data_IF_105349140932
#
_entry.id   IF_105349140932
#
_cell.length_a   1.000
_cell.length_b   1.000
_cell.length_c   1.000
_cell.angle_alpha   90.00
_cell.angle_beta   90.00
_cell.angle_gamma   90.00
#
_symmetry.space_group_name_H-M   'P 1'
#
loop_
_entity.id
_entity.type
_entity.pdbx_description
1 polymer ?
#
# COMPACT_ATOMS: atom_id res chain seq x y z
N UNK A 1 -15.35 -20.90 8.60
CA UNK A 1 -15.33 -19.20 8.13
C UNK A 1 -15.46 -18.19 8.98
N UNK A 2 -15.98 -18.23 9.76
CA UNK A 2 -16.13 -16.79 10.85
C UNK A 2 -15.25 -17.36 12.36
N UNK A 3 -14.64 -18.62 12.29
CA UNK A 3 -13.30 -18.59 12.88
C UNK A 3 -12.10 -18.17 12.28
N UNK A 4 -12.38 -18.73 10.78
CA UNK A 4 -10.90 -18.47 10.17
C UNK A 4 -10.80 -17.11 9.95
N UNK A 5 -11.95 -16.13 9.68
CA UNK A 5 -11.87 -14.67 9.33
C UNK A 5 -11.10 -14.33 10.90
N UNK A 6 -11.95 -14.35 11.91
CA UNK A 6 -11.37 -13.88 13.10
C UNK A 6 -9.68 -14.41 13.25
N UNK A 7 -9.65 -15.13 13.12
CA UNK A 7 -8.14 -16.01 12.86
C UNK A 7 -7.11 -15.04 12.14
N UNK A 8 -7.68 -14.90 11.11
CA UNK A 8 -6.98 -14.07 9.82
C UNK A 8 -6.85 -12.41 10.67
N UNK A 9 -7.69 -12.08 10.81
CA UNK A 9 -7.65 -10.70 11.78
C UNK A 9 -6.67 -11.00 13.01
N UNK A 10 -6.81 -11.37 13.52
CA UNK A 10 -5.41 -12.39 14.43
C UNK A 10 -3.92 -12.40 13.90
N UNK A 11 -3.73 -12.75 12.68
CA UNK A 11 -2.72 -12.02 12.09
C UNK A 11 -2.24 -11.17 11.30
N UNK A 12 -3.26 -10.23 11.08
CA UNK A 12 -2.75 -8.69 11.32
C UNK A 12 -2.20 -8.14 12.10
N UNK A 13 -3.03 -8.30 13.42
CA UNK A 13 -2.70 -8.23 14.91
C UNK A 13 -1.17 -8.50 15.41
N UNK A 14 -0.59 -9.88 14.90
CA UNK A 14 0.55 -10.27 14.89
C UNK A 14 1.75 -9.66 13.97
N UNK A 15 1.33 -9.60 12.48
CA UNK A 15 1.95 -8.45 12.37
C UNK A 15 2.77 -6.99 12.95
N UNK A 16 1.26 -6.62 13.00
CA UNK A 16 2.00 -5.46 13.98
C UNK A 16 2.66 -5.71 14.99
N UNK A 17 2.53 -6.74 15.75
CA UNK A 17 3.18 -6.69 16.84
C UNK A 17 4.59 -6.95 16.66
N UNK A 18 4.80 -7.86 15.61
CA UNK A 18 6.37 -8.13 14.94
C UNK A 18 6.72 -7.23 14.49
N UNK A 19 6.65 -6.16 13.66
CA UNK A 19 7.09 -4.95 13.15
C UNK A 19 7.64 -3.79 14.11
N UNK A 20 6.38 -3.53 15.76
CA UNK A 20 6.91 -2.84 16.56
C UNK A 20 7.65 -3.39 17.68
N UNK A 21 7.67 -4.71 17.85
CA UNK A 21 8.71 -5.36 18.49
C UNK A 21 10.12 -5.14 18.34
N UNK A 22 10.65 -4.81 17.12
CA UNK A 22 11.84 -4.69 16.62
C UNK A 22 11.93 -2.98 15.88
N UNK A 23 12.93 -2.24 16.93
CA UNK A 23 12.82 -0.81 16.20
C UNK A 23 13.96 -1.02 15.07
N UNK A 24 14.29 -2.14 14.44
CA UNK A 24 14.87 -1.81 13.85
C UNK A 24 13.80 -2.33 12.42
N UNK A 25 12.99 -2.80 12.27
CA UNK A 25 11.83 -2.85 11.64
C UNK A 25 10.90 -1.91 11.09
N UNK A 26 10.85 -0.96 12.42
CA UNK A 26 9.85 0.10 12.63
C UNK A 26 10.76 1.41 11.56
N UNK A 27 11.99 1.32 12.21
CA UNK A 27 13.36 2.06 11.37
C UNK A 27 12.67 1.67 9.85
N UNK A 28 13.08 0.60 9.43
CA UNK A 28 13.18 0.67 7.97
C UNK A 28 12.17 0.55 6.97
N UNK A 29 10.36 0.27 7.89
CA UNK A 29 9.33 0.28 7.72
C UNK A 29 9.10 1.70 7.37
N UNK A 30 9.32 2.89 8.23
CA UNK A 30 9.34 4.13 8.09
C UNK A 30 10.47 4.93 6.61
N UNK A 31 11.57 4.08 6.66
CA UNK A 31 12.66 4.62 5.51
C UNK A 31 11.80 5.31 4.37
N UNK A 32 10.98 4.55 3.53
CA UNK A 32 10.22 5.18 2.27
C UNK A 32 9.60 6.31 2.39
N UNK A 33 9.06 6.60 3.64
CA UNK A 33 7.85 7.84 4.16
C UNK A 33 9.06 8.74 4.94
N UNK A 34 10.12 8.66 5.48
CA UNK A 34 11.31 9.39 5.61
C UNK A 34 11.63 9.76 4.71
N UNK A 35 12.54 9.21 3.37
CA UNK A 35 13.22 9.81 2.47
C UNK A 35 12.17 10.50 1.66
N UNK A 36 10.73 10.14 1.65
CA UNK A 36 10.06 11.20 0.41
C UNK A 36 9.40 12.27 0.70
N UNK A 37 9.46 12.12 2.88
CA UNK A 37 9.17 13.31 3.27
C UNK A 37 10.68 14.83 3.27
N UNK A 38 11.38 14.04 3.33
CA UNK A 38 13.04 14.79 2.69
C UNK A 38 12.51 15.71 1.42
N UNK A 39 12.48 14.68 0.40
CA UNK A 39 11.89 15.06 -0.82
C UNK A 39 11.02 16.32 -0.77
N UNK A 40 9.86 16.39 -0.31
CA UNK A 40 8.67 16.84 -0.24
C UNK A 40 9.26 18.54 0.68
N UNK A 41 9.65 18.00 1.97
CA UNK A 41 10.11 19.47 2.55
C UNK A 41 10.99 19.92 1.68
N UNK A 42 12.13 19.63 1.08
CA UNK A 42 13.28 20.49 -0.10
C UNK A 42 12.14 21.06 -0.77
N UNK A 43 11.16 20.66 -1.30
CA UNK A 43 10.35 21.20 -2.46
C UNK A 43 9.84 22.46 -1.77
N UNK A 44 8.95 22.15 -0.74
CA UNK A 44 8.46 23.38 0.35
C UNK A 44 9.38 24.38 0.74
N UNK A 45 10.55 24.18 0.86
CA UNK A 45 11.32 24.96 1.30
C UNK A 45 11.42 26.13 0.13
N UNK A 46 11.95 25.58 -1.10
CA UNK A 46 12.27 26.06 -2.22
C UNK A 46 10.78 27.17 -2.82
N UNK A 47 9.99 26.37 -2.82
CA UNK A 47 8.59 27.02 -2.58
C UNK A 47 8.62 28.16 -2.35
N UNK A 48 8.35 28.34 -0.98
CA UNK A 48 8.08 29.09 -0.23
C UNK A 48 9.25 30.25 0.27
N UNK A 49 10.73 30.20 -0.29
CA UNK A 49 11.61 31.35 -0.53
C UNK A 49 11.59 31.95 -1.57
N UNK A 50 10.70 31.09 -2.81
CA UNK A 50 10.64 31.71 -4.22
C UNK A 50 9.08 31.97 -4.39
N UNK A 51 8.27 32.10 -3.21
CA UNK A 51 6.96 32.08 -3.66
C UNK A 51 6.55 33.50 -3.99
N UNK A 52 7.11 34.79 -3.73
CA UNK A 52 6.59 35.74 -4.13
C UNK A 52 6.93 36.05 -6.07
N UNK A 53 8.33 35.45 -6.03
CA UNK A 53 8.94 35.67 -7.29
C UNK A 53 7.92 34.20 -8.36
N UNK A 54 7.36 33.16 -7.60
CA UNK A 54 6.64 32.42 -8.19
C UNK A 54 5.21 33.10 -8.14
N UNK A 55 4.27 33.99 -7.33
CA UNK A 55 3.15 35.05 -7.44
C UNK A 55 3.53 35.85 -8.72
N UNK A 56 4.35 36.57 -8.70
CA UNK A 56 4.30 37.95 -9.78
C UNK A 56 4.50 36.85 -11.01
N UNK A 57 5.29 36.01 -11.18
CA UNK A 57 5.04 35.40 -12.34
C UNK A 57 3.49 35.08 -13.40
N UNK A 58 3.29 34.13 -12.60
CA UNK A 58 1.47 34.02 -12.09
C UNK A 58 0.78 34.82 -12.44
N UNK A 59 0.59 36.03 -11.61
CA UNK A 59 0.49 37.52 -11.97
C UNK A 59 0.48 38.50 -12.97
N UNK A 60 1.57 37.98 -13.81
CA UNK A 60 1.66 38.31 -15.18
C UNK A 60 0.47 39.38 -15.78
N UNK A 61 -0.76 39.04 -15.73
CA UNK A 61 -1.71 39.58 -16.60
C UNK A 61 -2.54 40.65 -15.20
N UNK A 62 -1.42 41.10 -13.82
CA UNK A 62 -1.74 42.03 -13.20
C UNK A 62 -0.97 43.12 -13.69
N UNK A 63 -0.06 42.96 -14.58
CA UNK A 63 1.26 43.84 -14.32
C UNK A 63 0.56 45.53 -14.98
N UNK A 64 -0.71 45.64 -15.73
CA UNK A 64 -0.93 47.12 -15.61
C UNK A 64 -2.12 47.58 -14.42
N UNK A 65 -2.66 46.92 -13.53
CA UNK A 65 -3.07 47.21 -12.47
C UNK A 65 -2.34 48.32 -11.19
N UNK A 66 -3.17 48.96 -10.46
CA UNK A 66 -2.69 50.26 -9.65
C UNK A 66 -1.88 48.70 -8.53
N UNK A 67 -1.08 49.49 -7.95
CA UNK A 67 0.15 48.99 -7.09
C UNK A 67 -0.60 47.80 -5.73
N UNK A 68 -1.63 48.84 -5.50
CA UNK A 68 -2.41 47.92 -4.48
C UNK A 68 -3.31 46.79 -4.71
N UNK A 69 -3.67 46.73 -6.21
CA UNK A 69 -4.77 45.57 -6.81
C UNK A 69 -3.52 44.59 -7.20
N UNK A 70 -2.06 44.81 -7.65
CA UNK A 70 -1.23 44.19 -8.28
C UNK A 70 -0.79 43.37 -7.03
N UNK A 71 -0.67 43.84 -5.36
CA UNK A 71 -0.19 43.35 -4.57
C UNK A 71 -1.03 42.69 -3.85
N UNK A 72 -2.26 42.43 -4.15
CA UNK A 72 -4.04 41.74 -3.59
C UNK A 72 -3.34 40.68 -4.22
N UNK A 73 -3.89 40.47 -5.45
CA UNK A 73 -3.68 39.39 -6.69
C UNK A 73 -2.84 38.61 -6.02
N UNK A 74 -1.36 39.66 -6.04
CA UNK A 74 0.05 38.45 -6.18
C UNK A 74 -0.11 37.78 -4.65
N UNK A 75 -0.95 38.12 -3.53
CA UNK A 75 -0.68 37.44 -2.33
C UNK A 75 -2.17 36.32 -2.57
N UNK A 76 -3.05 36.68 -3.25
CA UNK A 76 -3.96 35.73 -2.91
C UNK A 76 -3.66 34.50 -3.97
N UNK A 77 -3.27 35.22 -4.92
CA UNK A 77 -2.27 33.69 -5.78
C UNK A 77 -0.78 33.23 -5.25
N UNK A 78 -0.16 33.91 -4.49
CA UNK A 78 0.63 32.95 -3.61
C UNK A 78 -0.19 32.11 -2.72
N UNK A 79 -1.30 32.54 -1.55
CA UNK A 79 -1.70 31.82 -0.86
C UNK A 79 -2.62 30.33 -1.71
N UNK A 80 -2.98 30.80 -3.11
CA UNK A 80 -3.85 29.43 -3.56
C UNK A 80 -3.09 28.67 -4.46
N UNK A 81 -1.82 28.86 -4.70
CA UNK A 81 -0.26 27.67 -4.72
C UNK A 81 -0.01 27.41 -3.48
N UNK A 82 -0.19 27.59 -2.84
CA UNK A 82 0.63 27.28 -1.12
C UNK A 82 -0.99 25.98 -0.98
N UNK A 83 -1.56 26.34 -0.88
CA UNK A 83 -2.75 25.08 -0.93
C UNK A 83 -3.35 24.27 -1.95
N UNK A 84 -2.73 24.40 -2.90
CA UNK A 84 -2.80 23.74 -4.24
C UNK A 84 -1.33 22.80 -4.13
N UNK A 85 -0.41 23.15 -3.41
CA UNK A 85 0.99 22.34 -3.65
C UNK A 85 0.93 21.79 -2.16
N UNK A 86 0.11 22.20 -1.31
CA UNK A 86 -0.38 21.42 0.26
C UNK A 86 -1.20 20.03 -0.32
N UNK A 87 -2.15 20.29 -1.39
CA UNK A 87 -3.24 19.02 -1.79
C UNK A 87 -2.34 18.17 -2.97
N UNK A 88 -1.70 18.66 -3.37
CA UNK A 88 -0.14 17.99 -4.23
C UNK A 88 0.43 17.19 -3.72
N UNK A 89 0.86 17.74 -2.58
CA UNK A 89 1.91 16.98 -1.45
C UNK A 89 1.52 16.10 -0.54
N UNK A 90 0.18 15.71 -0.39
CA UNK A 90 -0.14 14.54 0.21
C UNK A 90 -0.63 13.26 -0.36
N UNK A 91 -1.12 13.68 -1.68
CA UNK A 91 -1.27 12.26 -3.07
C UNK A 91 0.08 12.34 -3.70
N UNK A 92 1.14 13.06 -3.86
CA UNK A 92 2.64 12.32 -4.35
C UNK A 92 2.92 12.17 -2.82
N UNK A 93 3.17 12.34 -1.52
CA UNK A 93 3.71 11.59 -0.52
C UNK A 93 3.21 10.25 -0.79
N UNK A 94 2.26 10.19 -0.73
CA UNK A 94 1.67 8.73 -0.97
C UNK A 94 2.45 7.84 -2.06
N UNK A 95 2.37 8.12 -2.95
CA UNK A 95 2.49 7.92 -4.10
C UNK A 95 4.13 7.17 -4.33
N UNK A 96 4.57 8.68 -4.19
CA UNK A 96 6.09 8.03 -4.19
C UNK A 96 6.58 7.24 -3.03
N UNK A 97 5.93 7.25 -1.68
CA UNK A 97 6.56 6.40 -0.86
C UNK A 97 6.30 4.90 -0.40
N UNK A 98 5.12 4.41 -1.49
CA UNK A 98 4.81 3.30 -2.28
C UNK A 98 5.44 2.97 -2.58
N UNK A 99 5.93 3.80 -3.92
CA UNK A 99 6.96 3.74 -5.30
C UNK A 99 8.31 3.10 -4.80
N UNK A 100 8.84 3.71 -3.68
CA UNK A 100 10.23 3.48 -3.11
C UNK A 100 10.04 2.52 -1.89
N UNK A 101 8.44 1.90 -1.13
CA UNK A 101 8.95 1.41 -0.08
C UNK A 101 8.92 -0.64 -0.90
N UNK A 102 9.03 -0.63 -1.49
CA UNK A 102 9.14 -2.40 -2.22
C UNK A 102 10.41 -2.81 -1.54
N UNK A 103 11.20 -2.44 -1.94
CA UNK A 103 12.43 -3.55 -1.39
C UNK A 103 12.57 -3.03 0.35
N UNK A 104 11.83 -2.28 0.97
CA UNK A 104 11.98 -1.73 2.27
C UNK A 104 11.21 -3.09 3.19
N UNK A 105 10.19 -3.27 2.43
CA UNK A 105 8.74 -4.34 2.62
C UNK A 105 9.31 -5.72 2.30
N UNK A 106 9.72 -5.83 1.41
CA UNK A 106 10.67 -7.14 0.82
C UNK A 106 11.55 -7.73 1.95
N UNK A 107 12.54 -6.83 2.88
CA UNK A 107 13.47 -6.84 3.63
C UNK A 107 12.68 -7.33 4.83
N UNK A 108 12.00 -6.67 5.46
CA UNK A 108 10.89 -6.88 6.56
C UNK A 108 10.10 -8.54 6.58
N UNK A 109 9.83 -8.63 5.17
CA UNK A 109 9.38 -9.81 5.08
C UNK A 109 10.42 -11.28 5.03
N UNK A 110 11.50 -11.01 4.53
CA UNK A 110 12.50 -11.99 4.89
C UNK A 110 12.71 -12.08 6.46
N UNK A 111 12.91 -10.63 6.91
CA UNK A 111 13.62 -10.90 8.34
C UNK A 111 12.41 -11.52 9.14
N UNK A 112 11.10 -11.68 9.24
CA UNK A 112 9.97 -12.12 10.01
C UNK A 112 10.10 -13.63 9.12
N UNK A 113 10.15 -13.77 8.29
CA UNK A 113 10.66 -15.11 7.79
C UNK A 113 11.41 -15.92 8.52
N UNK A 114 12.57 -15.35 8.86
CA UNK A 114 14.08 -15.98 9.11
C UNK A 114 13.85 -16.34 11.04
N UNK A 115 13.12 -15.52 11.40
CA UNK A 115 12.93 -15.69 12.94
C UNK A 115 11.43 -16.54 12.57
N UNK A 116 10.77 -17.25 11.55
CA UNK A 116 10.07 -17.77 11.87
C UNK A 116 10.85 -19.55 11.19
N UNK A 117 11.89 -19.49 11.40
CA UNK A 117 12.64 -20.65 11.44
C UNK A 117 13.31 -20.98 9.32
N UNK A 118 13.18 -19.58 8.95
CA UNK A 118 13.85 -19.35 7.42
C UNK A 118 13.32 -20.26 6.76
N UNK A 119 13.74 -20.33 5.57
CA UNK A 119 13.41 -21.34 4.65
C UNK A 119 14.96 -21.79 3.78
N UNK A 120 15.34 -23.07 4.37
CA UNK A 120 16.47 -24.02 3.91
C UNK A 120 16.61 -24.09 2.53
N UNK A 121 16.20 -23.38 1.64
CA UNK A 121 16.43 -23.64 -0.31
C UNK A 121 15.47 -22.12 -0.49
N UNK A 122 15.63 -21.54 0.05
CA UNK A 122 15.40 -20.18 -0.70
C UNK A 122 15.71 -19.87 -2.10
N UNK A 123 15.50 -19.80 -3.23
CA UNK A 123 15.40 -19.77 -4.45
C UNK A 123 16.24 -18.64 -4.78
N UNK A 124 17.42 -18.39 -4.98
CA UNK A 124 18.08 -17.04 -5.33
C UNK A 124 17.52 -16.90 -6.75
N UNK A 125 16.44 -16.37 -6.60
CA UNK A 125 15.75 -15.90 -8.09
C UNK A 125 16.69 -14.73 -8.51
N UNK A 126 17.40 -14.34 -9.61
CA UNK A 126 18.24 -13.23 -10.11
C UNK A 126 17.45 -12.17 -9.83
N UNK A 127 17.86 -10.84 -9.79
CA UNK A 127 17.30 -9.66 -9.35
C UNK A 127 16.30 -9.13 -10.70
N UNK A 128 17.01 -9.50 -11.61
CA UNK A 128 15.63 -9.25 -12.94
C UNK A 128 14.81 -10.24 -13.04
N UNK A 129 15.17 -11.14 -13.38
CA UNK A 129 13.87 -12.37 -13.20
C UNK A 129 12.75 -12.02 -11.57
N UNK A 130 13.11 -12.21 -10.59
CA UNK A 130 12.79 -11.74 -9.67
C UNK A 130 11.70 -10.08 -10.03
N UNK A 131 12.29 -8.97 -10.68
CA UNK A 131 11.61 -8.14 -10.97
C UNK A 131 10.38 -8.25 -12.02
N UNK A 132 10.80 -9.24 -12.56
CA UNK A 132 9.81 -9.24 -14.16
C UNK A 132 8.38 -9.98 -13.56
N UNK A 133 8.93 -11.33 -12.63
CA UNK A 133 7.98 -11.79 -12.35
C UNK A 133 7.18 -11.45 -11.45
N UNK A 134 7.71 -10.21 -10.81
CA UNK A 134 6.57 -9.48 -9.52
C UNK A 134 5.89 -8.63 -10.48
N UNK A 135 6.43 -7.67 -11.10
CA UNK A 135 5.46 -7.01 -12.16
C UNK A 135 4.71 -7.90 -12.92
N UNK A 136 4.96 -9.31 -13.51
CA UNK A 136 3.79 -9.74 -13.93
C UNK A 136 2.62 -10.03 -13.07
N UNK A 137 3.35 -10.55 -12.02
CA UNK A 137 2.21 -11.22 -11.05
C UNK A 137 1.40 -9.57 -10.46
N UNK A 138 2.01 -8.12 -10.23
CA UNK A 138 0.76 -7.47 -9.93
C UNK A 138 0.05 -6.90 -10.83
N UNK A 139 0.43 -6.73 -12.10
CA UNK A 139 -0.06 -6.56 -13.34
C UNK A 139 -1.24 -7.47 -13.56
N UNK A 140 -1.42 -8.95 -13.35
CA UNK A 140 -2.35 -9.86 -13.39
C UNK A 140 -3.24 -9.83 -12.38
N UNK A 141 -3.01 -8.94 -11.32
CA UNK A 141 -3.54 -8.17 -10.09
C UNK A 141 -4.69 -7.27 -10.24
N UNK A 142 -3.73 -6.37 -10.89
CA UNK A 142 -4.41 -5.41 -11.03
C UNK A 142 -5.75 -5.68 -12.83
N UNK A 143 -5.12 -6.24 -13.51
CA UNK A 143 -6.14 -7.01 -14.32
C UNK A 143 -7.59 -7.70 -14.08
N UNK A 144 -7.27 -8.60 -12.95
CA UNK A 144 -8.24 -9.44 -12.12
C UNK A 144 -9.13 -8.14 -11.75
N UNK A 145 -8.61 -7.29 -10.89
CA UNK A 145 -9.67 -6.29 -10.35
C UNK A 145 -10.05 -5.14 -11.24
N UNK A 146 -9.70 -4.69 -11.74
CA UNK A 146 -10.64 -4.58 -12.98
C UNK A 146 -11.82 -5.23 -13.89
N UNK A 147 -11.37 -6.30 -14.36
CA UNK A 147 -12.26 -7.10 -14.63
C UNK A 147 -13.13 -7.62 -13.87
N UNK A 148 -13.16 -7.02 -12.61
CA UNK A 148 -14.44 -7.80 -11.36
C UNK A 148 -14.91 -6.14 -10.96
N UNK A 149 -13.94 -4.89 -11.01
CA UNK A 149 -15.12 -3.74 -11.14
C UNK A 149 -15.72 -3.24 -12.28
N UNK A 150 -15.57 -3.79 -13.34
CA UNK A 150 -16.41 -3.84 -14.05
C UNK A 150 -18.40 -4.24 -14.08
N UNK A 151 -18.42 -5.21 -13.69
CA UNK A 151 -19.68 -5.79 -13.72
C UNK A 151 -20.00 -5.36 -11.85
N UNK A 152 -19.11 -5.01 -11.47
CA UNK A 152 -19.40 -4.61 -10.20
C UNK A 152 -20.05 -3.20 -10.17
N UNK A 153 -19.42 -2.19 -11.33
CA UNK A 153 -19.88 -1.00 -11.77
C UNK A 153 -21.26 -1.13 -12.48
N UNK A 154 -21.67 -2.24 -13.01
CA UNK A 154 -22.64 -2.17 -13.83
C UNK A 154 -24.04 -2.71 -12.56
N UNK A 155 -23.42 -3.43 -11.72
CA UNK A 155 -24.54 -3.48 -10.77
C UNK A 155 -24.70 -2.47 -9.38
N UNK A 156 -23.88 -1.70 -9.93
CA UNK A 156 -23.82 -0.50 -8.31
C UNK A 156 -24.80 0.90 -9.17
N UNK A 157 -25.92 0.50 -10.25
CA UNK A 157 -27.14 0.95 -10.33
C UNK A 157 -28.23 -0.22 -10.08
N UNK A 158 -28.16 -1.00 -9.40
CA UNK A 158 -29.15 -1.33 -8.83
C UNK A 158 -29.56 -0.53 -7.97
N UNK A 159 -30.76 -0.12 -7.55
CA UNK A 159 -31.45 0.25 -6.33
C UNK A 159 -31.40 -0.41 -5.69
N UNK A 160 -30.99 0.28 -4.08
CA UNK A 160 -30.49 -0.31 -2.54
C UNK A 160 -29.57 -1.31 -2.93
N UNK A 161 -29.82 -2.44 -4.02
CA UNK A 161 -28.03 -3.57 -3.60
C UNK A 161 -26.94 -2.91 -3.93
N UNK A 162 -27.15 -1.80 -5.08
CA UNK A 162 -25.61 -1.01 -5.72
C UNK A 162 -25.30 -0.52 -5.01
N UNK A 163 -25.75 0.22 -3.94
CA UNK A 163 -25.60 0.76 -2.45
C UNK A 163 -24.68 0.02 -0.98
N UNK A 164 -25.83 -1.19 -1.28
CA UNK A 164 -25.25 -1.60 -0.02
C UNK A 164 -24.28 -3.01 0.00
N UNK A 165 -24.80 -4.18 -1.73
CA UNK A 165 -24.04 -5.27 -1.39
C UNK A 165 -22.67 -5.23 -2.26
N UNK A 166 -23.19 -4.04 -3.46
CA UNK A 166 -21.64 -3.85 -4.12
C UNK A 166 -20.22 -3.37 -3.56
N UNK A 167 -20.37 -2.58 -2.75
CA UNK A 167 -18.98 -1.51 -1.93
C UNK A 167 -18.65 -3.05 -1.12
N UNK A 168 -18.98 -3.86 -0.47
CA UNK A 168 -19.00 -5.10 0.10
C UNK A 168 -18.52 -5.95 -0.28
N UNK A 169 -18.71 -6.45 -1.90
CA UNK A 169 -17.94 -7.31 -2.73
C UNK A 169 -16.88 -6.65 -3.15
N UNK A 170 -16.73 -5.63 -3.69
CA UNK A 170 -15.65 -4.61 -3.64
C UNK A 170 -14.13 -4.51 -3.16
N UNK A 171 -14.68 -4.38 -1.76
CA UNK A 171 -14.03 -4.19 -0.30
C UNK A 171 -13.01 -5.98 -0.50
N UNK A 172 -14.09 -7.15 -0.45
CA UNK A 172 -13.76 -8.53 -0.41
C UNK A 172 -13.32 -8.92 -1.54
N UNK A 173 -13.28 -8.87 -2.69
CA UNK A 173 -12.45 -8.80 -3.86
C UNK A 173 -10.95 -8.69 -3.75
N UNK A 174 -11.51 -6.72 -3.73
CA UNK A 174 -10.06 -6.08 -3.76
C UNK A 174 -8.87 -6.50 -2.46
N UNK A 175 -9.84 -6.74 -1.30
CA UNK A 175 -8.64 -7.11 0.40
C UNK A 175 -8.35 -8.78 -0.51
N UNK A 176 -8.87 -9.66 -1.07
CA UNK A 176 -8.87 -11.13 -1.25
C UNK A 176 -7.27 -10.91 -2.36
N UNK A 177 -7.37 -10.07 -3.42
CA UNK A 177 -6.25 -9.83 -4.20
C UNK A 177 -4.99 -9.21 -3.71
N UNK A 178 -5.45 -8.22 -2.50
CA UNK A 178 -4.26 -7.67 -2.09
C UNK A 178 -3.56 -8.77 -0.64
N UNK A 179 -4.62 -9.94 -0.15
CA UNK A 179 -4.03 -10.92 0.53
C UNK A 179 -3.52 -11.79 -0.21
N UNK A 180 -3.59 -11.67 -1.84
CA UNK A 180 -2.76 -12.64 -2.62
C UNK A 180 -1.08 -12.19 -2.68
N UNK A 181 -1.31 -10.87 -2.46
CA UNK A 181 0.22 -9.48 -2.95
C UNK A 181 0.58 -9.83 -1.58
N UNK A 182 0.13 -9.91 -0.30
CA UNK A 182 0.59 -9.43 1.02
C UNK A 182 1.96 -10.97 1.04
N UNK A 183 1.01 -11.93 0.49
CA UNK A 183 1.78 -13.50 0.94
C UNK A 183 2.71 -13.48 -0.65
N UNK A 184 3.26 -12.68 -1.20
CA UNK A 184 3.69 -13.16 -2.43
C UNK A 184 5.46 -13.18 -2.19
N UNK A 185 5.62 -12.72 -1.80
CA UNK A 185 7.50 -12.49 -1.39
C UNK A 185 7.61 -14.32 -0.60
N UNK A 186 7.44 -14.82 0.11
CA UNK A 186 7.11 -15.56 1.05
C UNK A 186 6.90 -17.04 0.25
N UNK A 187 6.08 -17.25 -0.94
CA UNK A 187 5.71 -18.08 -1.74
C UNK A 187 6.69 -18.56 -2.90
N UNK A 188 6.82 -17.06 -3.26
CA UNK A 188 8.11 -16.53 -4.32
C UNK A 188 9.41 -17.07 -3.64
N UNK A 189 9.88 -16.81 -2.50
CA UNK A 189 11.10 -17.56 -1.94
C UNK A 189 10.98 -18.90 -2.10
N UNK A 190 10.02 -19.58 -2.17
CA UNK A 190 9.87 -21.46 -1.85
C UNK A 190 9.38 -21.39 -3.27
N UNK A 191 10.26 -21.04 -4.48
CA UNK A 191 9.54 -21.46 -5.68
C UNK A 191 8.27 -21.71 -6.12
N UNK A 192 7.03 -20.88 -5.78
CA UNK A 192 5.41 -21.49 -6.06
C UNK A 192 5.17 -20.04 -6.96
N UNK A 193 4.81 -21.41 -7.91
CA UNK A 193 4.46 -20.21 -8.70
C UNK A 193 2.75 -19.20 -8.39
N UNK A 194 2.70 -18.31 -8.99
CA UNK A 194 1.25 -16.99 -8.47
C UNK A 194 0.31 -18.11 -9.03
N UNK A 195 -0.13 -19.24 -9.80
CA UNK A 195 -1.05 -20.37 -9.88
C UNK A 195 -1.21 -20.96 -8.72
N UNK A 196 0.16 -21.87 -8.24
CA UNK A 196 -0.12 -22.24 -6.99
C UNK A 196 -0.59 -21.56 -5.90
N UNK A 197 -0.02 -20.31 -5.78
CA UNK A 197 -0.23 -18.95 -4.27
C UNK A 197 -1.84 -19.22 -4.43
N UNK A 198 -2.41 -18.86 -5.39
CA UNK A 198 -4.29 -18.72 -5.65
C UNK A 198 -4.62 -19.98 -5.24
N UNK A 199 -4.33 -20.78 -5.58
CA UNK A 199 -4.66 -22.38 -5.30
C UNK A 199 -4.67 -22.24 -4.06
N UNK A 200 -3.46 -22.10 -3.28
CA UNK A 200 -3.02 -22.74 -1.89
C UNK A 200 -4.70 -21.70 -0.97
N UNK A 201 -4.11 -20.47 -1.83
CA UNK A 201 -5.06 -19.37 -0.63
C UNK A 201 -6.46 -19.80 -0.64
N UNK A 202 -7.13 -19.87 -1.93
CA UNK A 202 -8.24 -20.64 -2.49
C UNK A 202 -8.92 -21.67 -1.44
N UNK A 203 -8.28 -22.22 -0.75
CA UNK A 203 -8.37 -23.46 0.28
C UNK A 203 -9.16 -22.68 1.49
N UNK A 204 -7.98 -21.70 1.76
CA UNK A 204 -8.26 -20.89 3.32
C UNK A 204 -8.84 -19.77 2.98
N UNK A 205 -10.02 -19.05 2.33
CA UNK A 205 -10.25 -18.03 2.11
C UNK A 205 -10.56 -17.14 3.31
N UNK A 206 -10.96 -18.02 4.06
CA UNK A 206 -11.66 -17.02 4.99
C UNK A 206 -10.38 -16.44 6.33
N UNK A 207 -9.49 -17.29 6.06
CA UNK A 207 -8.34 -16.66 6.72
C UNK A 207 -7.16 -15.64 6.37
N UNK A 208 -7.54 -15.36 4.85
CA UNK A 208 -6.83 -14.29 3.73
C UNK A 208 -7.98 -13.31 4.19
N UNK A 209 -9.14 -13.48 4.04
CA UNK A 209 -9.98 -12.57 3.59
C UNK A 209 -9.51 -11.47 5.46
N UNK A 210 -10.09 -12.37 6.20
CA UNK A 210 -9.43 -12.23 7.24
C UNK A 210 -8.91 -10.98 7.43
N UNK A 211 -7.23 -11.46 6.77
CA UNK A 211 -6.32 -10.98 7.11
C UNK A 211 -6.21 -9.14 6.43
N UNK A 212 -6.54 -9.44 5.41
CA UNK A 212 -6.86 -8.66 3.68
C UNK A 212 -7.61 -7.42 4.37
N UNK A 213 -9.02 -7.90 4.27
CA UNK A 213 -10.54 -6.95 4.33
C UNK A 213 -9.54 -5.66 5.36
N UNK A 214 -9.62 -6.24 6.44
CA UNK A 214 -8.98 -4.53 7.77
C UNK A 214 -7.44 -4.07 6.77
N UNK A 215 -7.00 -4.89 6.57
CA UNK A 215 -5.78 -4.57 5.73
C UNK A 215 -6.08 -3.02 4.58
N UNK A 216 -7.26 -3.63 3.65
CA UNK A 216 -7.57 -3.45 2.54
C UNK A 216 -8.03 -1.85 3.06
N UNK A 217 -9.37 -1.54 3.99
CA UNK A 217 -10.20 -0.93 4.77
C UNK A 217 -8.93 0.06 5.19
N UNK A 218 -7.80 0.12 6.04
CA UNK A 218 -7.12 0.59 6.87
C UNK A 218 -6.07 1.33 5.96
N UNK A 219 -5.67 0.87 4.58
CA UNK A 219 -4.85 1.20 3.29
C UNK A 219 -6.00 2.43 2.81
N UNK A 220 -7.29 2.59 3.02
CA UNK A 220 -8.26 3.59 2.33
C UNK A 220 -7.89 5.15 2.79
N UNK A 221 -7.08 4.98 4.21
CA UNK A 221 -6.99 5.90 5.08
C UNK A 221 -6.05 6.61 5.00
N UNK A 222 -5.87 7.51 4.47
CA UNK A 222 -4.07 8.44 3.69
C UNK A 222 -3.71 8.29 5.08
N UNK A 223 -2.09 8.23 4.53
CA UNK A 223 -1.07 7.91 5.36
C UNK A 223 -1.03 6.94 6.51
N UNK A 224 -2.50 6.38 6.55
CA UNK A 224 -2.33 4.85 7.19
C UNK A 224 -2.05 3.67 6.79
N UNK A 225 -1.90 3.99 4.95
CA UNK A 225 -1.18 2.69 4.58
C UNK A 225 0.26 2.40 5.10
N UNK A 226 1.42 3.62 5.55
CA UNK A 226 2.83 3.64 5.57
C UNK A 226 2.84 2.64 6.75
N UNK A 227 2.17 2.56 7.57
CA UNK A 227 2.21 1.39 8.76
C UNK A 227 1.72 0.17 8.71
N UNK A 228 0.27 0.19 7.90
CA UNK A 228 -0.19 -1.06 7.56
C UNK A 228 0.04 -2.01 6.99
N UNK A 229 1.39 -1.12 5.78
CA UNK A 229 1.89 -1.96 4.81
C UNK A 229 2.94 -3.14 5.40
N UNK A 230 3.97 -2.25 6.22
CA UNK A 230 4.65 -2.88 6.82
C UNK A 230 3.87 -4.34 7.69
N UNK A 231 3.22 -4.36 8.52
CA UNK A 231 2.19 -4.94 9.77
C UNK A 231 1.49 -5.98 8.57
N UNK A 232 1.45 -5.98 7.51
CA UNK A 232 0.45 -6.68 6.91
C UNK A 232 1.29 -7.57 6.12
N UNK A 233 2.35 -7.00 5.41
CA UNK A 233 3.46 -7.80 4.93
C UNK A 233 3.63 -8.66 5.84
N UNK A 234 4.24 -8.74 6.97
CA UNK A 234 4.58 -9.43 8.23
C UNK A 234 3.61 -10.71 8.58
N UNK A 235 2.11 -9.93 8.57
CA UNK A 235 1.34 -11.02 8.96
C UNK A 235 1.10 -12.00 7.76
N UNK A 236 0.89 -11.43 6.10
CA UNK A 236 0.84 -12.31 5.48
C UNK A 236 2.40 -13.50 5.41
N UNK A 237 3.29 -12.84 5.82
CA UNK A 237 4.38 -14.17 5.94
C UNK A 237 4.02 -15.51 7.01
N UNK A 238 3.55 -14.80 7.92
CA UNK A 238 3.05 -15.88 9.39
C UNK A 238 1.62 -16.67 8.49
N UNK A 239 0.90 -15.87 7.36
CA UNK A 239 0.35 -16.71 6.91
C UNK A 239 0.61 -17.70 5.86
N UNK A 240 1.59 -17.51 5.00
CA UNK A 240 1.81 -18.18 3.95
C UNK A 240 2.83 -19.08 4.98
N UNK A 241 3.75 -19.06 6.14
CA UNK A 241 3.83 -19.68 6.57
C UNK A 241 3.47 -21.19 7.22
N UNK A 242 2.04 -20.77 8.05
CA UNK A 242 0.97 -21.58 8.44
C UNK A 242 0.67 -22.23 7.05
N UNK A 243 0.43 -21.62 5.71
CA UNK A 243 -0.13 -22.47 5.02
C UNK A 243 0.62 -23.76 4.17
N UNK A 244 1.82 -23.19 4.36
CA UNK A 244 3.03 -24.54 3.71
C UNK A 244 3.20 -25.07 4.52
N UNK A 245 3.23 -24.90 5.60
CA UNK A 245 3.96 -26.11 6.61
C UNK A 245 2.56 -27.25 7.54
N UNK A 246 1.80 -26.51 7.28
CA UNK A 246 0.40 -27.04 7.94
C UNK A 246 0.40 -26.39 9.33
N UNK A 247 -0.71 -26.86 9.96
CA UNK A 247 -1.14 -26.21 11.02
C UNK A 247 -0.43 -26.77 12.67
N UNK A 248 0.87 -27.34 12.13
CA UNK A 248 2.05 -27.66 13.19
C UNK A 248 2.63 -26.89 14.25
N UNK A 249 2.10 -25.59 14.00
CA UNK A 249 3.02 -24.31 14.92
C UNK A 249 2.41 -24.50 15.79
N UNK A 250 1.08 -24.59 16.15
CA UNK A 250 0.67 -24.32 17.66
C UNK A 250 -0.08 -24.85 18.13
N UNK A 251 0.11 -25.88 19.15
CA UNK A 251 0.08 -26.15 20.30
C UNK A 251 0.92 -25.40 21.24
#
# INVERSE_FOLDING_TARGET
MIKDFGAGVGLLLRGFRLVFSSPKRVLVGALPAVITSVLLMTGWVLLLTNINSVADWLTGFADSWSGTWKGVAEVAVGISVVAAVLGLSVLLFTAITLMIGGPFYEYISEEVEDELGGVPEAEQIGWWRGFVVGLRSTLLLVATSIAFAIPLFVCGFIPVVGQTVVPVLAVCINGYLLGIELTGIPFTRRGRSFKQRRKILATRRGLVLGLAVPTYLLCLVPLAALVVIPAAMAGGTVLSHRLLNGDRATA
#
